data_IF_691811062535
#
_entry.id   IF_691811062535
#
_cell.length_a   1.000
_cell.length_b   1.000
_cell.length_c   1.000
_cell.angle_alpha   90.00
_cell.angle_beta   90.00
_cell.angle_gamma   90.00
#
_symmetry.space_group_name_H-M   'P 1'
#
loop_
_entity.id
_entity.type
_entity.pdbx_description
1 polymer ?
#
# COMPACT_ATOMS: atom_id res chain seq x y z
N UNK A 1 1.93 -40.57 -21.97
CA UNK A 1 1.82 -39.05 -20.60
C UNK A 1 0.73 -39.77 -19.99
N UNK A 2 0.72 -39.28 -18.78
CA UNK A 2 -0.21 -40.12 -17.99
C UNK A 2 -0.73 -39.02 -17.21
N UNK A 3 -2.12 -38.72 -16.70
CA UNK A 3 -3.05 -37.70 -16.58
C UNK A 3 -2.30 -36.73 -15.26
N UNK A 4 -1.93 -38.04 -14.48
CA UNK A 4 -0.90 -38.05 -12.90
C UNK A 4 0.27 -36.59 -13.69
N UNK A 5 1.24 -37.48 -14.56
CA UNK A 5 2.43 -36.06 -15.08
C UNK A 5 1.79 -35.20 -15.47
N UNK A 6 0.42 -34.80 -15.89
CA UNK A 6 -0.03 -33.49 -16.78
C UNK A 6 -0.60 -32.95 -14.93
N UNK A 7 -1.11 -33.52 -14.28
CA UNK A 7 -1.97 -32.48 -13.18
C UNK A 7 -0.28 -31.74 -12.33
N UNK A 8 0.55 -32.81 -12.05
CA UNK A 8 1.49 -32.42 -11.41
C UNK A 8 2.33 -31.36 -12.31
N UNK A 9 2.57 -31.40 -13.56
CA UNK A 9 3.20 -30.15 -14.30
C UNK A 9 2.43 -28.91 -14.26
N UNK A 10 0.99 -29.33 -14.08
CA UNK A 10 -0.01 -27.88 -14.46
C UNK A 10 0.08 -27.24 -13.11
N UNK A 11 0.10 -28.14 -11.99
CA UNK A 11 0.42 -27.33 -10.57
C UNK A 11 1.86 -27.04 -9.87
N UNK A 12 2.75 -27.18 -10.96
CA UNK A 12 3.92 -26.51 -10.66
C UNK A 12 4.11 -25.52 -11.73
N UNK A 13 3.63 -25.46 -12.99
CA UNK A 13 3.63 -24.07 -13.71
C UNK A 13 2.39 -23.33 -12.66
N UNK A 14 1.49 -23.49 -12.11
CA UNK A 14 0.63 -22.27 -11.35
C UNK A 14 0.97 -22.08 -10.07
N UNK A 15 2.48 -22.85 -9.75
CA UNK A 15 2.90 -22.20 -8.19
C UNK A 15 4.24 -20.97 -8.69
N UNK A 16 4.78 -21.19 -10.11
CA UNK A 16 5.90 -20.31 -11.08
C UNK A 16 5.33 -18.52 -10.65
N UNK A 17 3.69 -18.16 -10.91
CA UNK A 17 2.96 -17.17 -11.13
C UNK A 17 2.93 -16.69 -9.39
N UNK A 18 3.60 -16.53 -8.83
CA UNK A 18 3.82 -16.01 -7.45
C UNK A 18 3.63 -13.99 -8.09
N UNK A 19 2.55 -13.65 -7.55
CA UNK A 19 2.43 -12.39 -8.46
C UNK A 19 3.35 -11.33 -7.24
N UNK A 20 4.02 -10.18 -7.96
CA UNK A 20 5.14 -9.56 -7.54
C UNK A 20 4.41 -8.79 -6.12
N UNK A 21 3.33 -8.50 -6.02
CA UNK A 21 2.61 -8.12 -5.02
C UNK A 21 2.97 -9.12 -3.25
N UNK A 22 3.17 -10.05 -3.80
CA UNK A 22 4.12 -11.16 -2.54
C UNK A 22 5.59 -10.51 -2.29
N UNK A 23 6.39 -10.54 -3.24
CA UNK A 23 7.80 -9.47 -2.95
C UNK A 23 7.52 -8.24 -1.84
N UNK A 24 6.58 -7.10 -2.52
CA UNK A 24 6.53 -6.02 -1.45
C UNK A 24 6.52 -6.29 -0.37
N UNK A 25 5.24 -7.59 -0.23
CA UNK A 25 4.53 -7.90 1.35
C UNK A 25 6.11 -8.55 1.82
N UNK A 26 6.47 -9.40 1.64
CA UNK A 26 7.73 -9.67 2.21
C UNK A 26 9.31 -8.94 2.99
N UNK A 27 9.44 -7.48 1.60
CA UNK A 27 9.88 -6.54 1.51
C UNK A 27 9.82 -5.44 3.32
N UNK A 28 8.03 -5.61 3.06
CA UNK A 28 7.79 -4.59 4.24
C UNK A 28 7.88 -5.15 5.11
N UNK A 29 7.81 -6.22 5.54
CA UNK A 29 7.90 -6.92 6.81
C UNK A 29 9.16 -6.85 7.24
N UNK A 30 10.64 -7.24 6.55
CA UNK A 30 12.21 -7.71 6.79
C UNK A 30 12.46 -5.83 6.76
N UNK A 31 12.14 -4.83 6.36
CA UNK A 31 12.47 -3.34 6.19
C UNK A 31 11.55 -2.48 6.38
N UNK A 32 10.48 -2.87 7.30
CA UNK A 32 9.50 -1.82 7.26
C UNK A 32 9.74 -0.01 7.20
N UNK A 33 10.97 0.00 8.01
CA UNK A 33 11.46 1.60 7.64
C UNK A 33 11.71 2.23 5.89
N UNK A 34 12.70 1.40 5.80
CA UNK A 34 12.97 1.24 4.15
C UNK A 34 11.62 1.31 2.86
N UNK A 35 10.49 0.51 3.19
CA UNK A 35 9.56 0.41 2.87
C UNK A 35 8.63 1.55 2.56
N UNK A 36 8.60 2.09 4.28
CA UNK A 36 8.14 3.21 4.00
C UNK A 36 8.19 4.59 3.71
N UNK A 37 9.34 4.30 3.34
CA UNK A 37 10.50 5.55 2.52
C UNK A 37 10.39 5.34 0.99
N UNK A 38 10.22 4.44 0.48
CA UNK A 38 10.17 3.70 -1.10
C UNK A 38 8.68 4.20 -1.44
N UNK A 39 7.71 3.65 -0.96
CA UNK A 39 6.33 3.40 -0.75
C UNK A 39 5.43 4.71 0.33
N UNK A 40 5.49 5.80 0.07
CA UNK A 40 4.95 6.60 1.01
C UNK A 40 3.35 6.72 0.99
N UNK A 41 2.72 6.32 -0.01
CA UNK A 41 1.35 5.99 -0.04
C UNK A 41 1.25 4.32 0.10
N UNK A 42 2.19 3.77 0.70
CA UNK A 42 1.35 2.42 0.83
C UNK A 42 1.79 1.85 2.79
N UNK A 43 0.84 1.83 3.86
CA UNK A 43 0.74 1.36 4.86
C UNK A 43 1.47 -0.22 5.04
N UNK A 44 2.16 -0.10 5.84
CA UNK A 44 2.83 -1.80 5.79
C UNK A 44 2.17 -2.35 7.25
N UNK A 45 1.63 -1.47 7.96
CA UNK A 45 0.89 -2.49 8.73
C UNK A 45 -0.76 -2.95 8.11
N UNK A 46 -1.01 -2.62 6.93
CA UNK A 46 -2.12 -2.73 6.34
C UNK A 46 -1.78 -3.62 4.80
N UNK A 47 -0.76 -4.42 5.18
CA UNK A 47 -0.18 -5.29 3.86
C UNK A 47 -0.03 -3.98 2.83
N UNK A 48 0.55 -2.90 2.83
CA UNK A 48 1.15 -2.16 2.02
C UNK A 48 -0.52 -1.67 1.01
N UNK A 49 -1.07 -1.34 1.80
CA UNK A 49 -2.52 -1.31 1.04
C UNK A 49 -2.31 0.47 1.01
N UNK A 50 -2.91 1.20 0.24
CA UNK A 50 -3.04 2.11 0.27
C UNK A 50 -3.63 3.12 1.29
N UNK A 51 -2.41 3.81 1.64
CA UNK A 51 -2.98 4.86 2.78
C UNK A 51 -4.64 5.94 2.14
N UNK A 52 -4.88 6.75 3.52
CA UNK A 52 -5.86 7.30 2.88
C UNK A 52 -5.79 8.45 2.38
N UNK A 53 -4.11 8.90 2.12
CA UNK A 53 -4.37 10.01 1.22
C UNK A 53 -3.67 9.02 -0.17
N UNK A 54 -3.30 8.57 -0.33
CA UNK A 54 -3.08 7.49 -1.60
C UNK A 54 -3.96 7.43 -2.11
N UNK A 55 -5.05 6.54 -1.31
CA UNK A 55 -6.75 6.57 -2.40
C UNK A 55 -6.56 8.48 -3.06
N UNK A 56 -6.72 9.12 -2.26
CA UNK A 56 -7.58 10.77 -2.74
C UNK A 56 -6.38 11.10 -4.12
N UNK A 57 -4.79 10.45 -4.60
CA UNK A 57 -3.70 11.15 -4.92
C UNK A 57 -3.37 11.97 -4.53
N UNK A 58 -3.48 12.28 -3.03
CA UNK A 58 -2.99 13.83 -2.67
C UNK A 58 -1.29 13.28 -1.70
N UNK A 59 -1.14 12.10 -2.25
CA UNK A 59 0.59 11.94 -1.79
C UNK A 59 1.51 12.86 -2.51
N UNK A 60 2.99 13.55 -1.98
CA UNK A 60 3.95 13.55 -2.29
C UNK A 60 4.83 12.98 -2.46
N UNK A 61 5.82 12.72 -3.21
CA UNK A 61 6.74 11.86 -3.48
C UNK A 61 7.67 11.32 -2.38
N UNK A 62 7.36 11.73 -1.52
CA UNK A 62 8.15 11.95 0.39
C UNK A 62 7.35 11.54 1.08
N UNK A 63 5.79 11.31 1.37
CA UNK A 63 4.75 11.37 2.18
C UNK A 63 3.16 11.66 1.72
N UNK A 64 2.52 11.20 2.75
CA UNK A 64 0.95 11.88 2.54
C UNK A 64 1.22 13.68 2.49
N UNK A 65 0.39 14.56 1.85
CA UNK A 65 0.71 15.68 1.82
C UNK A 65 0.16 15.81 3.22
N UNK A 66 0.68 17.14 3.54
CA UNK A 66 0.52 17.73 4.89
C UNK A 66 -1.30 17.78 5.05
N UNK A 67 -1.88 17.48 6.07
CA UNK A 67 -3.27 17.81 6.52
C UNK A 67 -3.11 19.07 6.25
N UNK A 68 -4.17 19.90 5.21
CA UNK A 68 -4.85 21.07 5.15
C UNK A 68 -6.05 21.57 5.74
N UNK A 69 -5.72 21.43 7.14
CA UNK A 69 -7.09 21.50 8.05
C UNK A 69 -7.81 22.86 7.51
N UNK A 70 -8.39 22.78 6.79
CA UNK A 70 -9.41 23.79 6.74
C UNK A 70 -10.07 24.55 7.90
N UNK A 71 -9.44 25.29 7.83
CA UNK A 71 -8.84 26.63 9.05
C UNK A 71 -10.12 26.04 9.87
N UNK A 72 -10.06 26.59 11.36
CA UNK A 72 -10.89 26.85 12.39
C UNK A 72 -11.59 27.97 11.70
N UNK A 73 -12.64 28.00 11.12
CA UNK A 73 -13.45 29.68 11.51
C UNK A 73 -14.25 29.53 12.81
N UNK A 74 -14.17 29.56 13.50
CA UNK A 74 -14.60 30.12 14.96
C UNK A 74 -15.06 31.53 14.20
N UNK A 75 -16.57 31.11 14.05
CA UNK A 75 -16.96 32.51 13.95
C UNK A 75 -17.35 33.07 15.51
N UNK A 76 -16.38 34.07 15.13
CA UNK A 76 -16.42 35.00 16.79
C UNK A 76 -18.01 35.51 16.38
N UNK A 77 -19.32 35.48 17.48
CA UNK A 77 -20.24 36.45 17.58
C UNK A 77 -19.75 38.18 17.55
N UNK A 78 -20.19 38.27 16.48
CA UNK A 78 -20.07 39.80 16.66
C UNK A 78 -21.08 40.45 17.86
N UNK A 79 -20.70 40.90 18.97
CA UNK A 79 -21.42 41.41 19.57
C UNK A 79 -21.87 42.95 19.22
N UNK A 80 -22.89 43.62 19.15
CA UNK A 80 -23.75 44.58 19.03
C UNK A 80 -23.00 46.14 19.58
#
# INVERSE_FOLDING_TARGET
>A
MTVFKILTAAALISMATIPSAYAAWSFADQEPAAFASMYPNRDVLNGGALTSAGRMGLERAGGAAPVFAGGNIYVRPRHR
#
